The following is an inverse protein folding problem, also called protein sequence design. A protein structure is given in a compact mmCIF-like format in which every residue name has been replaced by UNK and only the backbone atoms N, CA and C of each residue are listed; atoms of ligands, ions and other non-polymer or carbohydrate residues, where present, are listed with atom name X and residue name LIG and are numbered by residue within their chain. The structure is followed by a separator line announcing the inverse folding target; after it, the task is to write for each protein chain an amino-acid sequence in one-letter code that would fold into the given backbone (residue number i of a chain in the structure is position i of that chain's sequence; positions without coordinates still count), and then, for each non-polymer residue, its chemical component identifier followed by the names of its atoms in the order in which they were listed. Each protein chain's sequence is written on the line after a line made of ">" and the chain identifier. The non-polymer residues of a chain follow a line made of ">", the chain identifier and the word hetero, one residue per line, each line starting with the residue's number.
data_IF_292340650381
#
_entry.id   IF_292340650381
#
_cell.length_a   1.000
_cell.length_b   1.000
_cell.length_c   1.000
_cell.angle_alpha   90.00
_cell.angle_beta   90.00
_cell.angle_gamma   90.00
#
_symmetry.space_group_name_H-M   'P 1'
#
loop_
_entity.id
_entity.type
_entity.pdbx_description
1 polymer ?
#
# COMPACT_ATOMS: atom_id res chain seq x y z
N UNK A 1 6.44 14.02 9.12
CA UNK A 1 7.24 15.09 8.28
C UNK A 1 6.40 16.28 7.34
N UNK A 2 5.57 15.56 6.60
CA UNK A 2 4.56 16.38 6.05
C UNK A 2 4.23 17.62 7.01
N UNK A 3 3.76 17.44 8.16
CA UNK A 3 2.98 18.45 9.07
C UNK A 3 4.53 19.34 9.28
N UNK A 4 5.70 19.24 9.79
CA UNK A 4 6.88 19.94 9.97
C UNK A 4 7.22 20.47 8.77
N UNK A 5 6.74 20.14 7.75
CA UNK A 5 6.87 21.71 6.23
C UNK A 5 5.27 21.96 6.05
N UNK A 6 4.59 22.45 6.22
CA UNK A 6 3.44 23.13 6.60
C UNK A 6 2.24 22.48 6.23
N UNK A 7 2.14 21.11 5.98
CA UNK A 7 1.06 20.29 5.83
C UNK A 7 0.27 20.20 6.68
N UNK A 8 -0.95 20.40 7.02
CA UNK A 8 -1.92 19.87 7.31
C UNK A 8 -2.24 18.42 7.06
N UNK A 9 -2.42 17.75 8.10
CA UNK A 9 -2.11 15.93 7.95
C UNK A 9 -3.49 15.87 8.75
N UNK A 10 -4.14 14.50 7.99
CA UNK A 10 -5.50 13.86 8.74
C UNK A 10 -4.77 12.22 8.89
N UNK A 11 -4.03 12.00 9.44
CA UNK A 11 -3.38 11.03 10.07
C UNK A 11 -4.47 9.59 10.24
N UNK A 12 -5.54 9.08 9.35
CA UNK A 12 -6.25 8.37 9.67
C UNK A 12 -6.12 6.98 10.01
N UNK A 13 -6.72 6.39 10.86
CA UNK A 13 -6.67 4.98 11.39
C UNK A 13 -7.78 4.40 11.42
N UNK A 14 -7.58 2.50 11.46
CA UNK A 14 -8.80 2.03 11.23
C UNK A 14 -9.37 1.29 12.26
N UNK A 15 -8.54 1.83 13.71
CA UNK A 15 -9.33 1.40 14.91
C UNK A 15 -9.53 3.32 15.91
N UNK A 16 -10.55 3.22 16.73
CA UNK A 16 -10.64 4.41 17.29
C UNK A 16 -9.49 4.44 18.44
N UNK A 17 -8.94 3.13 19.25
CA UNK A 17 -7.75 3.37 19.88
C UNK A 17 -6.65 4.05 19.45
N UNK A 18 -6.05 3.62 17.98
CA UNK A 18 -5.41 4.69 17.86
C UNK A 18 -5.54 5.67 16.71
N UNK A 19 -6.46 6.34 16.68
CA UNK A 19 -7.04 7.29 16.24
C UNK A 19 -6.89 8.57 17.61
N UNK A 20 -7.36 7.96 18.83
CA UNK A 20 -7.20 8.82 19.82
C UNK A 20 -5.74 8.85 20.62
N UNK A 21 -4.59 7.80 20.22
CA UNK A 21 -3.34 7.75 20.22
C UNK A 21 -2.69 9.19 19.18
N UNK A 22 -2.92 9.29 18.79
CA UNK A 22 -2.82 9.97 17.04
C UNK A 22 -3.44 12.15 17.64
N UNK A 23 -4.62 11.94 18.13
CA UNK A 23 -4.98 12.72 18.58
C UNK A 23 -4.54 13.69 19.88
N UNK A 24 -3.90 12.58 20.58
CA UNK A 24 -2.87 13.08 22.00
C UNK A 24 -1.50 13.41 21.32
N UNK A 25 -1.12 12.65 20.34
CA UNK A 25 0.30 13.51 19.80
C UNK A 25 -0.17 14.99 18.78
N UNK A 26 -1.19 15.66 18.78
CA UNK A 26 -1.62 16.65 18.20
C UNK A 26 -1.95 16.84 16.45
N UNK A 27 -2.43 15.26 16.29
CA UNK A 27 -2.95 15.16 14.64
C UNK A 27 -4.10 15.47 14.75
N UNK A 28 -5.10 15.43 13.60
CA UNK A 28 -6.19 15.29 13.36
C UNK A 28 -6.34 13.48 12.64
N UNK A 29 -7.15 12.90 13.60
CA UNK A 29 -7.17 11.68 13.28
C UNK A 29 -8.34 11.16 12.83
N UNK A 30 -9.00 11.09 11.25
CA UNK A 30 -10.43 10.36 11.39
C UNK A 30 -10.02 9.07 11.03
N UNK A 31 -11.50 8.15 11.90
CA UNK A 31 -11.65 6.99 11.65
C UNK A 31 -12.03 6.40 10.30
N UNK A 32 -11.09 5.76 9.31
CA UNK A 32 -11.16 5.57 8.32
C UNK A 32 -10.38 3.74 8.17
N UNK A 33 -11.28 2.89 7.91
CA UNK A 33 -10.96 1.92 7.95
C UNK A 33 -11.69 1.11 6.30
N UNK A 34 -10.78 0.74 5.31
CA UNK A 34 -10.74 0.21 4.06
C UNK A 34 -11.63 -1.43 4.13
N UNK A 35 -11.74 -1.82 5.14
CA UNK A 35 -12.62 -3.22 5.23
C UNK A 35 -14.29 -2.32 5.82
N UNK A 36 -14.21 -1.70 6.35
CA UNK A 36 -15.29 -0.88 6.37
C UNK A 36 -16.13 0.40 5.88
N UNK A 37 -16.22 0.61 5.07
CA UNK A 37 -16.83 1.88 4.09
C UNK A 37 -17.46 2.62 4.58
N UNK A 38 -18.31 2.25 5.59
CA UNK A 38 -19.31 3.32 6.24
C UNK A 38 -18.46 4.29 7.25
N UNK A 39 -17.18 3.70 7.54
CA UNK A 39 -16.51 5.51 8.35
C UNK A 39 -15.77 6.09 7.04
N UNK A 40 -16.12 6.06 5.47
CA UNK A 40 -15.37 7.01 4.83
C UNK A 40 -16.41 8.60 4.70
N UNK A 41 -17.54 7.90 4.85
CA UNK A 41 -18.86 9.37 4.77
C UNK A 41 -18.46 10.75 5.97
N UNK A 42 -18.51 9.77 6.99
CA UNK A 42 -17.95 10.79 8.55
C UNK A 42 -16.76 11.56 8.44
N UNK A 43 -15.68 10.95 7.87
CA UNK A 43 -14.35 10.86 7.83
C UNK A 43 -13.66 12.14 6.61
N UNK A 44 -14.49 11.92 5.80
CA UNK A 44 -14.61 12.84 4.64
C UNK A 44 -15.44 14.49 5.19
N UNK A 45 -16.94 14.20 5.82
CA UNK A 45 -17.11 15.14 6.57
C UNK A 45 -16.34 15.87 7.76
N UNK A 46 -16.00 15.25 8.33
CA UNK A 46 -15.07 15.63 9.19
C UNK A 46 -13.82 16.49 8.67
N UNK A 47 -13.21 15.92 7.98
CA UNK A 47 -11.86 16.46 7.07
C UNK A 47 -12.38 18.12 6.59
N UNK A 48 -13.39 18.00 5.68
CA UNK A 48 -13.74 18.84 4.87
C UNK A 48 -14.57 20.19 5.58
N UNK A 49 -15.28 20.02 6.48
CA UNK A 49 -15.24 21.07 7.44
C UNK A 49 -14.63 21.72 8.32
N UNK A 50 -13.07 20.55 8.35
CA UNK A 50 -11.89 21.73 9.19
C UNK A 50 -10.59 21.99 8.37
N UNK A 51 -11.45 21.80 6.96
CA UNK A 51 -10.56 22.86 5.61
C UNK A 51 -11.52 23.62 4.87
N UNK A 52 -12.50 23.55 4.95
CA UNK A 52 -13.14 24.87 4.41
C UNK A 52 -13.78 23.85 2.69
N UNK A 53 -13.89 23.30 2.75
CA UNK A 53 -14.48 22.32 1.74
C UNK A 53 -13.16 21.68 0.83
N UNK A 54 -12.10 21.74 1.56
CA UNK A 54 -10.85 21.04 0.11
C UNK A 54 -10.07 20.09 0.76
N UNK A 55 -9.44 19.31 -0.36
CA UNK A 55 -8.31 18.16 0.11
C UNK A 55 -7.31 18.51 -1.16
N UNK A 56 -6.27 18.44 -0.88
CA UNK A 56 -4.64 18.67 -1.72
C UNK A 56 -4.44 17.59 -1.86
N UNK A 57 -4.69 16.36 -1.21
CA UNK A 57 -4.09 14.58 -1.39
C UNK A 57 -4.54 14.10 -0.73
N UNK A 58 -4.78 13.12 -1.04
CA UNK A 58 -4.74 11.43 -0.30
C UNK A 58 -4.20 10.73 -0.60
N UNK A 59 -3.15 9.97 0.32
CA UNK A 59 -2.07 9.15 0.75
C UNK A 59 -2.78 7.73 1.07
N UNK A 60 -3.18 7.17 -0.14
CA UNK A 60 -3.37 5.63 -0.08
C UNK A 60 -2.49 4.26 0.90
N UNK A 61 -2.05 4.02 1.79
CA UNK A 61 -0.88 3.63 2.63
C UNK A 61 -1.51 1.96 3.36
N UNK A 62 -2.80 2.28 3.77
CA UNK A 62 -3.23 1.04 4.61
C UNK A 62 -3.21 -0.27 3.93
N UNK A 63 -2.29 -1.04 4.15
CA UNK A 63 -2.68 -2.79 3.52
C UNK A 63 -1.27 -3.17 4.59
N UNK A 64 -1.95 -4.83 4.36
CA UNK A 64 -1.23 -5.97 5.01
C UNK A 64 -0.82 -7.57 3.47
N UNK A 65 -0.14 -8.43 4.02
CA UNK A 65 -0.01 -9.32 3.60
C UNK A 65 -0.78 -10.52 4.43
N UNK A 66 -0.92 -11.50 3.75
CA UNK A 66 -1.31 -12.87 3.98
C UNK A 66 -0.30 -13.46 3.16
N UNK A 67 0.76 -14.36 4.42
CA UNK A 67 1.67 -15.12 3.77
C UNK A 67 1.03 -16.23 3.34
N UNK A 68 1.18 -17.11 2.56
CA UNK A 68 1.18 -18.57 2.37
C UNK A 68 1.09 -18.90 0.79
N UNK A 69 1.19 -20.14 0.42
CA UNK A 69 1.13 -21.00 -0.92
C UNK A 69 -0.50 -20.22 -1.25
N UNK A 70 -0.60 -19.72 -2.99
CA UNK A 70 -2.16 -19.17 -3.48
C UNK A 70 -3.00 -20.58 -3.11
N UNK A 71 -2.98 -21.86 -3.11
CA UNK A 71 -3.96 -23.45 -2.97
C UNK A 71 -4.37 -22.72 -1.37
N UNK A 72 -3.62 -22.31 -0.31
CA UNK A 72 -4.14 -21.92 0.69
C UNK A 72 -4.80 -21.02 1.26
N UNK A 73 -4.60 -20.29 0.38
CA UNK A 73 -5.15 -18.74 0.45
C UNK A 73 -6.75 -19.31 0.57
N UNK A 74 -7.71 -18.76 1.59
CA UNK A 74 -8.93 -19.15 1.10
C UNK A 74 -9.51 -18.11 0.54
N UNK A 75 -10.76 -18.43 -0.33
CA UNK A 75 -11.55 -17.21 -0.74
C UNK A 75 -11.94 -16.14 0.00
N UNK A 76 -12.13 -16.07 0.91
CA UNK A 76 -12.51 -15.35 1.70
C UNK A 76 -11.50 -14.58 2.19
N UNK A 77 -10.36 -15.25 2.60
CA UNK A 77 -9.25 -14.12 3.04
C UNK A 77 -8.84 -13.70 1.48
N UNK A 78 -9.15 -14.02 0.43
CA UNK A 78 -8.46 -13.00 -0.71
C UNK A 78 -9.69 -12.18 -0.67
N UNK A 79 -10.98 -12.06 -0.54
CA UNK A 79 -12.06 -11.08 -0.69
C UNK A 79 -11.52 -10.04 0.19
N UNK A 80 -10.90 -10.39 1.27
CA UNK A 80 -10.75 -10.03 2.85
C UNK A 80 -9.33 -8.80 2.48
N UNK A 81 -8.47 -9.47 1.73
CA UNK A 81 -7.19 -8.76 1.46
C UNK A 81 -7.01 -7.91 0.43
N UNK A 82 -8.15 -8.46 -1.05
CA UNK A 82 -8.83 -7.32 -1.84
C UNK A 82 -9.51 -6.11 -1.25
N UNK A 83 -10.61 -6.25 -0.31
CA UNK A 83 -11.32 -5.30 0.37
C UNK A 83 -10.22 -4.23 0.55
N UNK A 84 -9.45 -4.40 1.98
CA UNK A 84 -8.75 -3.66 2.66
C UNK A 84 -7.20 -3.02 1.74
N UNK A 85 -6.39 -3.54 0.70
CA UNK A 85 -5.35 -3.43 -0.26
C UNK A 85 -5.93 -2.50 -1.74
N UNK A 86 -7.54 -2.90 -2.01
CA UNK A 86 -7.60 -2.29 -3.41
C UNK A 86 -8.95 -2.08 -3.40
N UNK A 87 -10.32 -2.68 -3.10
CA UNK A 87 -11.37 -1.95 -2.98
C UNK A 87 -11.61 -1.09 -2.35
N UNK A 88 -11.50 -1.35 -1.18
CA UNK A 88 -11.73 0.11 -0.06
C UNK A 88 -11.23 1.82 -0.94
N UNK A 89 -10.01 1.21 -1.00
CA UNK A 89 -9.13 2.33 -2.01
C UNK A 89 -9.87 3.37 -2.92
N UNK A 90 -10.22 2.29 -3.82
CA UNK A 90 -10.59 3.01 -4.95
C UNK A 90 -12.58 3.57 -4.25
N UNK A 91 -12.86 2.44 -3.44
CA UNK A 91 -14.12 3.50 -2.50
C UNK A 91 -14.37 5.06 -2.44
N UNK A 92 -13.30 4.79 -1.49
CA UNK A 92 -12.48 6.30 -1.21
C UNK A 92 -11.95 6.84 -2.20
N UNK A 93 -11.47 6.90 -3.16
CA UNK A 93 -10.94 7.79 -3.87
C UNK A 93 -12.32 8.35 -4.85
N UNK A 94 -13.32 7.42 -5.18
CA UNK A 94 -14.35 7.89 -5.71
C UNK A 94 -15.78 8.82 -5.00
N UNK A 95 -15.49 8.69 -3.78
CA UNK A 95 -16.05 9.72 -2.80
C UNK A 95 -15.09 11.33 -2.93
N UNK A 96 -13.86 11.22 -2.97
CA UNK A 96 -13.04 12.21 -3.07
C UNK A 96 -12.71 12.81 -4.32
N UNK A 97 -12.54 12.31 -5.32
CA UNK A 97 -13.13 12.92 -6.53
C UNK A 97 -13.94 14.20 -6.97
N UNK A 98 -14.82 13.95 -6.44
CA UNK A 98 -15.86 15.12 -6.51
C UNK A 98 -15.17 16.10 -5.98
N UNK A 99 -15.03 16.11 -4.48
CA UNK A 99 -14.29 16.92 -4.04
C UNK A 99 -12.71 18.05 -4.80
N UNK A 100 -11.99 17.31 -5.51
CA UNK A 100 -11.02 17.32 -6.09
C UNK A 100 -11.56 18.51 -7.31
N UNK A 101 -12.49 17.66 -8.05
CA UNK A 101 -13.08 18.49 -9.05
C UNK A 101 -13.42 20.00 -9.09
N UNK A 102 -14.87 19.99 -8.21
CA UNK A 102 -14.98 21.36 -7.12
C UNK A 102 -13.39 22.49 -7.05
N UNK A 103 -12.71 22.28 -6.49
CA UNK A 103 -11.25 22.45 -6.51
C UNK A 103 -10.60 23.07 -7.40
N UNK A 104 -10.54 22.06 -8.69
CA UNK A 104 -9.84 22.02 -9.59
C UNK A 104 -8.60 21.34 -9.60
N UNK A 105 -8.24 21.29 -8.89
CA UNK A 105 -7.43 20.30 -8.49
C UNK A 105 -7.18 19.05 -7.40
N UNK A 106 -5.86 18.28 -7.25
CA UNK A 106 -5.75 17.15 -6.64
C UNK A 106 -4.76 16.23 -6.85
N UNK A 107 -4.47 15.12 -5.68
CA UNK A 107 -3.12 14.51 -5.63
C UNK A 107 -3.44 13.46 -5.29
N UNK A 108 -3.58 11.98 -5.99
CA UNK A 108 -3.99 10.73 -5.90
C UNK A 108 -2.70 9.95 -5.81
N UNK A 109 -2.02 9.68 -4.33
CA UNK A 109 -1.02 8.69 -4.27
C UNK A 109 -1.07 7.88 -3.34
N UNK A 110 -0.55 6.59 -4.05
CA UNK A 110 -0.60 5.40 -3.87
C UNK A 110 0.80 4.79 -3.52
N UNK A 111 0.65 3.92 -2.25
CA UNK A 111 1.77 3.31 -1.80
C UNK A 111 1.95 1.73 -2.20
N UNK A 112 2.08 1.49 -3.56
CA UNK A 112 1.98 0.35 -4.43
C UNK A 112 3.37 -1.10 -3.48
N UNK A 113 4.12 -1.15 -4.34
CA UNK A 113 4.93 -1.98 -4.13
C UNK A 113 6.05 -2.61 -4.91
N UNK A 114 7.26 -3.18 -4.91
CA UNK A 114 8.20 -3.65 -5.91
C UNK A 114 7.04 -5.13 -6.45
N UNK A 115 6.65 -5.21 -5.13
CA UNK A 115 5.20 -6.58 -5.65
C UNK A 115 4.56 -5.84 -6.14
N UNK A 116 4.40 -4.74 -6.45
CA UNK A 116 3.28 -4.37 -7.37
C UNK A 116 3.29 -4.83 -9.65
N UNK A 117 5.09 -4.93 -9.37
CA UNK A 117 5.18 -5.59 -10.81
C UNK A 117 5.76 -6.76 -10.72
N UNK A 118 6.56 -7.26 -10.14
CA UNK A 118 7.21 -8.79 -9.57
C UNK A 118 6.35 -10.16 -8.41
N UNK A 119 6.06 -11.21 -8.87
CA UNK A 119 5.77 -12.26 -7.81
C UNK A 119 6.80 -12.67 -6.81
N UNK A 120 6.83 -12.70 -5.69
CA UNK A 120 7.78 -13.88 -5.16
C UNK A 120 6.85 -15.15 -4.41
N UNK A 121 7.46 -15.83 -4.08
CA UNK A 121 6.85 -17.09 -3.19
C UNK A 121 6.17 -16.83 -2.05
N UNK A 122 5.67 -17.88 -1.69
CA UNK A 122 4.12 -16.86 -0.47
C UNK A 122 3.75 -15.53 -0.36
N UNK A 123 3.49 -15.00 -0.93
CA UNK A 123 3.23 -13.31 -1.39
C UNK A 123 2.47 -13.32 -1.98
N UNK A 124 1.70 -13.98 -2.98
CA UNK A 124 0.39 -14.02 -3.83
C UNK A 124 -0.67 -13.81 -3.50
N UNK A 125 -1.39 -13.65 -2.37
CA UNK A 125 -2.87 -12.79 -2.04
C UNK A 125 -2.25 -11.27 -2.18
N UNK A 126 -1.16 -10.63 -1.62
CA UNK A 126 -0.48 -9.60 -1.52
C UNK A 126 -0.34 -9.06 -2.81
N UNK A 127 0.38 -10.13 -3.35
CA UNK A 127 1.17 -9.43 -5.17
C UNK A 127 0.04 -9.21 -5.94
N UNK A 128 -1.01 -10.02 -5.78
CA UNK A 128 -2.61 -9.92 -7.03
C UNK A 128 -3.26 -8.46 -6.15
N UNK A 129 -3.12 -8.24 -5.37
CA UNK A 129 -3.84 -6.21 -4.78
C UNK A 129 -2.94 -5.42 -5.14
N UNK A 130 -0.98 -5.62 -5.52
CA UNK A 130 -0.57 -4.48 -6.06
C UNK A 130 -0.84 -4.50 -7.10
N UNK A 131 -0.52 -5.72 -7.70
CA UNK A 131 -0.66 -6.31 -9.35
C UNK A 131 -2.28 -4.68 -9.93
N UNK A 132 -2.94 -4.99 -9.32
CA UNK A 132 -4.69 -4.68 -9.48
C UNK A 132 -4.46 -3.46 -9.63
N UNK A 133 -3.83 -2.55 -8.33
CA UNK A 133 -3.44 -1.30 -8.06
C UNK A 133 -2.80 -0.99 -9.33
N UNK A 134 -1.42 -1.38 -9.56
CA UNK A 134 -0.79 -0.85 -10.60
C UNK A 134 -1.69 -0.52 -12.15
N UNK A 135 -2.32 -1.49 -12.38
CA UNK A 135 -2.83 -1.37 -13.68
C UNK A 135 -4.40 -0.22 -13.36
N UNK A 136 -4.80 -0.30 -12.10
CA UNK A 136 -6.21 0.44 -11.81
C UNK A 136 -5.21 2.38 -11.89
N UNK A 137 -3.90 2.73 -11.30
CA UNK A 137 -3.36 3.37 -11.31
C UNK A 137 -3.17 4.01 -12.28
N UNK A 138 -2.48 3.52 -13.45
CA UNK A 138 -2.09 3.68 -15.02
C UNK A 138 -3.72 4.04 -15.29
N UNK A 139 -4.83 3.35 -15.51
CA UNK A 139 -6.30 3.50 -16.38
C UNK A 139 -6.91 5.17 -15.18
N UNK A 140 -6.76 4.94 -14.28
CA UNK A 140 -7.26 6.54 -13.79
C UNK A 140 -6.29 7.80 -14.13
N UNK A 141 -4.90 7.19 -14.22
CA UNK A 141 -4.21 8.43 -14.40
C UNK A 141 -4.34 9.33 -16.03
N UNK A 142 -4.62 8.19 -16.74
CA UNK A 142 -4.94 8.28 -18.31
C UNK A 142 -6.63 9.32 -18.38
N UNK A 143 -7.86 8.74 -17.40
CA UNK A 143 -8.82 9.37 -17.39
C UNK A 143 -8.86 10.55 -16.78
N UNK A 144 -7.93 10.80 -15.85
CA UNK A 144 -8.03 12.27 -15.17
C UNK A 144 -7.13 13.46 -15.88
N UNK A 145 -6.79 13.13 -17.19
CA UNK A 145 -5.48 13.65 -17.83
C UNK A 145 -6.03 15.04 -17.61
N UNK A 146 -7.11 15.40 -17.95
CA UNK A 146 -7.89 16.56 -18.35
C UNK A 146 -8.07 17.79 -16.83
N UNK A 147 -8.07 16.85 -15.73
CA UNK A 147 -8.84 17.16 -15.05
C UNK A 147 -7.75 18.11 -13.93
N UNK A 148 -6.66 17.99 -14.31
CA UNK A 148 -5.42 18.69 -13.16
C UNK A 148 -5.46 17.84 -11.38
N UNK A 149 -5.74 16.91 -11.79
CA UNK A 149 -6.05 15.84 -10.62
C UNK A 149 -4.71 14.57 -11.56
N UNK A 150 -3.74 14.51 -10.36
CA UNK A 150 -2.13 13.53 -10.47
C UNK A 150 -2.65 12.55 -10.21
N UNK A 151 -2.33 11.32 -10.25
CA UNK A 151 -2.22 9.98 -9.69
C UNK A 151 -0.59 9.53 -9.87
N UNK A 152 -0.11 9.06 -8.78
CA UNK A 152 0.96 8.66 -8.50
C UNK A 152 1.49 7.77 -7.94
N UNK A 153 2.03 6.31 -8.22
CA UNK A 153 2.64 5.08 -7.40
C UNK A 153 3.70 5.71 -6.66
N UNK A 154 4.07 5.05 -5.63
CA UNK A 154 5.03 5.17 -4.48
C UNK A 154 5.38 3.31 -4.47
N UNK A 155 6.35 2.88 -5.14
CA UNK A 155 6.75 2.24 -5.36
C UNK A 155 8.17 1.44 -4.12
N UNK A 156 7.65 1.20 -3.04
CA UNK A 156 8.72 0.96 -2.07
C UNK A 156 9.26 -0.63 -2.30
N UNK A 157 10.45 -1.08 -1.69
CA UNK A 157 10.92 -2.31 -1.89
C UNK A 157 10.74 -2.65 -0.29
N UNK A 158 12.41 -2.86 0.00
CA UNK A 158 12.26 -3.22 1.60
C UNK A 158 12.55 -2.15 2.78
N UNK A 159 11.21 -2.06 3.21
CA UNK A 159 11.23 -0.69 4.35
C UNK A 159 11.48 -1.16 5.75
N UNK A 160 11.71 -0.81 6.52
CA UNK A 160 11.66 -1.22 8.00
C UNK A 160 10.30 -0.72 8.66
N UNK A 161 9.43 -1.26 8.93
CA UNK A 161 8.32 -0.85 9.27
C UNK A 161 7.84 -2.02 9.97
N UNK A 162 6.39 -1.88 10.94
CA UNK A 162 5.40 -3.10 11.23
C UNK A 162 5.06 -3.97 10.06
N UNK A 163 5.02 -3.93 8.91
CA UNK A 163 4.50 -4.78 7.97
C UNK A 163 4.12 -6.11 8.29
N UNK A 164 6.04 -6.43 8.58
CA UNK A 164 5.66 -8.02 8.93
C UNK A 164 4.74 -8.62 9.88
N UNK A 165 5.22 -8.00 11.41
CA UNK A 165 4.23 -8.22 12.52
C UNK A 165 2.81 -8.02 12.29
N UNK A 166 1.91 -6.96 11.23
CA UNK A 166 0.54 -7.33 10.79
C UNK A 166 1.03 -8.52 9.85
N UNK A 167 1.59 -9.10 8.84
CA UNK A 167 1.62 -9.77 8.29
C UNK A 167 1.86 -11.46 8.81
N UNK A 168 2.69 -11.45 10.15
CA UNK A 168 2.20 -12.65 11.24
C UNK A 168 0.64 -12.42 11.61
N UNK A 169 0.15 -12.19 12.08
CA UNK A 169 -1.27 -11.89 12.52
C UNK A 169 -2.13 -12.00 11.62
N UNK A 170 -2.28 -11.66 10.69
CA UNK A 170 -3.19 -12.24 9.04
C UNK A 170 -2.50 -13.49 8.40
N UNK A 171 -1.07 -14.49 8.91
CA UNK A 171 -1.06 -15.78 8.34
C UNK A 171 -2.02 -17.02 9.79
N UNK A 172 -1.61 -16.10 11.00
CA UNK A 172 -2.24 -16.98 11.84
C UNK A 172 -4.04 -16.82 12.07
N UNK A 173 -4.64 -15.69 11.34
CA UNK A 173 -6.06 -15.80 11.33
C UNK A 173 -6.36 -16.41 10.41
N UNK A 174 -5.38 -16.93 9.09
CA UNK A 174 -6.08 -17.21 7.85
C UNK A 174 -5.53 -18.25 7.74
N UNK A 175 -4.40 -18.61 7.72
CA UNK A 175 -3.60 -20.11 6.96
C UNK A 175 -3.55 -21.18 8.02
N UNK A 176 -4.68 -21.91 7.86
CA UNK A 176 -4.21 -23.12 8.33
C UNK A 176 -3.36 -24.36 7.77
N UNK A 177 -1.83 -23.63 8.14
CA UNK A 177 -0.67 -24.43 7.41
C UNK A 177 -0.14 -26.07 7.68
N UNK A 178 -0.90 -26.24 9.26
CA UNK A 178 -0.47 -27.96 9.82
C UNK A 178 -1.41 -28.95 9.26
N UNK A 179 -2.53 -28.17 8.14
CA UNK A 179 -3.24 -29.51 7.48
C UNK A 179 -2.76 -28.89 5.97
N UNK A 180 -2.03 -28.51 5.48
CA UNK A 180 -1.61 -28.21 4.02
C UNK A 180 -1.06 -29.25 3.76
N UNK A 181 -1.52 -30.04 2.15
CA UNK A 181 -0.07 -30.79 1.75
C UNK A 181 0.91 -29.69 1.64
N UNK A 182 1.43 -28.76 2.28
CA UNK A 182 2.80 -28.39 1.78
C UNK A 182 3.14 -27.69 3.76
N UNK A 183 2.94 -29.06 4.14
CA UNK A 183 3.31 -28.42 5.49
C UNK A 183 4.52 -28.87 6.10
N UNK A 184 5.72 -29.63 5.30
CA UNK A 184 7.06 -29.31 5.66
C UNK A 184 7.23 -28.00 5.00
N UNK A 185 6.97 -27.68 3.40
CA UNK A 185 7.66 -26.38 2.95
C UNK A 185 6.89 -25.24 4.00
N UNK A 186 5.97 -25.34 4.82
CA UNK A 186 6.01 -24.44 5.70
C UNK A 186 7.26 -23.90 7.44
N UNK A 187 7.14 -25.71 7.54
CA UNK A 187 8.54 -25.81 8.90
C UNK A 187 9.48 -25.34 8.47
N UNK A 188 9.86 -25.75 7.07
CA UNK A 188 11.44 -25.83 6.25
C UNK A 188 12.04 -24.31 5.90
N UNK A 189 10.78 -23.60 5.74
CA UNK A 189 11.33 -22.11 4.87
C UNK A 189 10.43 -20.88 4.97
N UNK A 190 9.01 -20.78 5.45
CA UNK A 190 8.19 -20.02 5.58
C UNK A 190 8.10 -19.30 7.00
N UNK A 191 7.63 -20.39 7.90
CA UNK A 191 7.60 -19.91 9.51
C UNK A 191 9.09 -19.48 9.87
N UNK A 192 9.94 -19.62 9.21
CA UNK A 192 11.43 -19.60 9.76
C UNK A 192 11.49 -18.21 9.56
N UNK A 193 11.36 -17.90 8.17
CA UNK A 193 11.31 -16.20 7.52
C UNK A 193 9.95 -15.99 8.10
N UNK A 194 9.42 -16.01 8.35
CA UNK A 194 8.48 -15.16 9.21
C UNK A 194 8.09 -14.88 10.71
N UNK A 195 8.88 -15.46 11.57
CA UNK A 195 9.35 -15.37 13.10
C UNK A 195 10.36 -14.73 13.10
N UNK A 196 11.49 -15.86 12.70
CA UNK A 196 12.93 -15.58 13.38
C UNK A 196 13.44 -14.19 12.33
N UNK A 197 12.95 -14.35 11.54
CA UNK A 197 13.27 -12.78 10.07
C UNK A 197 14.49 -13.35 9.23
N UNK A 198 14.96 -12.90 8.03
CA UNK A 198 15.77 -13.10 7.19
C UNK A 198 16.57 -12.16 7.86
N UNK A 199 16.84 -11.55 8.97
CA UNK A 199 18.27 -10.41 8.88
C UNK A 199 17.17 -8.99 8.73
N UNK A 200 18.23 -7.55 8.32
CA UNK A 200 17.83 -6.81 7.67
C UNK A 200 17.99 -7.36 6.23
N UNK A 201 17.01 -6.86 5.18
CA UNK A 201 17.53 -7.15 3.67
C UNK A 201 18.61 -6.39 3.10
N UNK A 202 19.05 -6.71 1.75
CA UNK A 202 20.26 -5.56 1.71
C UNK A 202 19.64 -4.51 1.22
N UNK A 203 19.72 -3.08 1.23
CA UNK A 203 19.13 -2.30 0.59
C UNK A 203 17.79 -1.96 1.65
N UNK A 204 17.52 -2.41 2.65
CA UNK A 204 16.26 -1.93 3.54
C UNK A 204 16.43 -0.49 3.65
N UNK A 205 15.34 0.40 3.64
CA UNK A 205 15.31 1.72 4.38
C UNK A 205 14.40 2.33 5.29
N UNK A 206 14.87 3.50 5.75
CA UNK A 206 13.99 3.51 6.73
C UNK A 206 12.62 4.28 6.20
N UNK A 207 11.32 4.23 6.75
CA UNK A 207 10.24 4.83 6.20
C UNK A 207 10.10 5.82 5.73
N UNK A 208 10.88 6.89 6.43
CA UNK A 208 11.29 8.34 5.92
C UNK A 208 11.63 8.79 4.21
N UNK A 209 12.46 7.42 3.91
CA UNK A 209 12.25 7.10 2.65
C UNK A 209 11.29 7.31 1.65
N UNK A 210 10.46 6.76 2.19
CA UNK A 210 9.18 6.65 1.20
C UNK A 210 7.84 7.92 2.02
N UNK A 211 8.37 8.45 2.90
CA UNK A 211 7.93 9.76 3.39
C UNK A 211 8.13 11.16 2.52
N UNK A 212 9.64 11.29 1.97
CA UNK A 212 10.27 11.98 1.01
C UNK A 212 9.89 11.80 -0.58
N UNK A 213 9.45 10.63 -0.64
CA UNK A 213 8.78 10.41 -1.83
C UNK A 213 7.22 10.89 -2.15
N UNK A 214 6.29 10.55 -0.49
CA UNK A 214 5.14 11.30 -0.46
C UNK A 214 5.46 12.51 -0.73
N UNK A 215 6.55 13.50 -0.06
CA UNK A 215 6.45 14.71 -0.43
C UNK A 215 6.51 15.30 -1.85
N UNK A 216 7.80 15.05 -2.11
CA UNK A 216 7.68 15.03 -3.79
C UNK A 216 6.72 14.39 -4.40
N UNK A 217 5.93 13.82 -4.36
CA UNK A 217 4.73 13.00 -5.42
C UNK A 217 3.96 14.12 -4.95
N UNK A 218 3.59 14.95 -3.87
CA UNK A 218 2.65 16.07 -3.24
C UNK A 218 3.14 17.56 -3.81
N UNK A 219 4.03 17.93 -3.76
CA UNK A 219 4.92 19.15 -3.96
C UNK A 219 4.87 19.53 -5.54
N UNK A 220 5.65 17.98 -6.14
CA UNK A 220 6.18 18.29 -7.60
C UNK A 220 5.24 18.88 -8.60
N UNK A 221 5.39 20.05 -9.59
CA UNK A 221 4.43 19.96 -9.94
C UNK A 221 3.83 19.49 -11.57
N UNK A 222 5.13 18.91 -11.47
CA UNK A 222 4.93 17.49 -12.98
C UNK A 222 5.66 16.33 -12.61
N UNK A 223 4.94 16.07 -11.39
CA UNK A 223 5.44 14.71 -10.78
C UNK A 223 5.38 13.01 -11.84
N UNK A 224 6.57 11.93 -11.47
CA UNK A 224 6.60 11.23 -12.18
C UNK A 224 5.52 9.92 -11.80
N UNK A 225 4.80 9.27 -13.02
CA UNK A 225 3.65 8.71 -12.66
C UNK A 225 4.16 7.41 -11.43
N UNK A 226 5.66 7.37 -11.32
CA UNK A 226 6.12 5.82 -9.92
C UNK A 226 7.23 6.77 -9.28
N UNK A 227 7.30 6.93 -8.31
CA UNK A 227 8.58 6.81 -7.43
C UNK A 227 8.99 5.62 -6.69
N UNK A 228 10.19 5.02 -7.47
CA UNK A 228 10.89 3.95 -6.74
C UNK A 228 11.64 4.16 -5.48
N UNK A 229 12.31 3.37 -4.61
CA UNK A 229 12.05 4.09 -3.53
C UNK A 229 13.16 3.35 -3.04
N UNK A 230 14.06 2.36 -3.16
CA UNK A 230 15.09 1.40 -3.22
C UNK A 230 15.44 1.24 -4.34
N UNK A 231 16.89 0.73 -3.97
CA UNK A 231 17.66 0.56 -5.25
C UNK A 231 17.19 -1.22 -5.53
N UNK A 232 16.87 -2.17 -4.96
CA UNK A 232 16.46 -3.67 -5.50
C UNK A 232 14.93 -3.35 -6.23
N UNK A 233 14.18 -1.88 -6.04
CA UNK A 233 12.93 -1.95 -6.59
C UNK A 233 13.68 -1.27 -8.24
N UNK A 234 14.41 -0.19 -8.16
CA UNK A 234 14.89 0.20 -9.34
C UNK A 234 15.84 -0.69 -9.92
N UNK A 235 16.24 -1.14 -10.01
CA UNK A 235 17.07 -2.61 -10.75
C UNK A 235 16.15 -3.58 -11.25
N UNK A 236 14.82 -4.12 -10.17
CA UNK A 236 13.92 -5.04 -10.83
C UNK A 236 13.17 -4.27 -11.42
N UNK A 237 12.74 -3.12 -11.43
CA UNK A 237 11.83 -2.38 -12.83
C UNK A 237 12.52 -2.38 -13.96
N UNK A 238 13.74 -2.38 -14.10
CA UNK A 238 14.62 -2.10 -15.28
C UNK A 238 14.77 -4.08 -15.97
N UNK A 239 14.86 -4.64 -14.74
CA UNK A 239 15.10 -6.01 -15.28
C UNK A 239 13.93 -6.72 -15.32
N UNK A 240 12.54 -6.32 -15.07
CA UNK A 240 11.46 -6.48 -15.62
C UNK A 240 11.17 -6.51 -17.24
N UNK A 241 11.72 -5.10 -17.17
CA UNK A 241 11.41 -4.42 -18.74
C UNK A 241 12.28 -4.85 -20.05
N UNK A 242 13.17 -5.40 -19.79
CA UNK A 242 14.62 -6.66 -20.44
C UNK A 242 14.57 -8.14 -20.56
N UNK A 243 14.10 -8.23 -19.67
CA UNK A 243 14.59 -10.15 -19.51
C UNK A 243 13.45 -10.48 -19.84
N UNK A 244 13.50 -11.79 -20.62
CA UNK A 244 12.45 -12.58 -20.89
C UNK A 244 12.00 -13.31 -19.09
N UNK A 245 10.79 -13.39 -19.25
CA UNK A 245 10.39 -14.21 -17.85
C UNK A 245 11.21 -15.39 -17.60
N UNK A 246 11.29 -16.51 -17.71
CA UNK A 246 12.08 -17.88 -17.71
C UNK A 246 13.28 -16.89 -17.19
N UNK A 247 13.95 -15.44 -17.50
CA UNK A 247 15.12 -15.24 -16.45
C UNK A 247 14.71 -14.69 -15.51
N UNK A 248 13.68 -13.79 -15.40
CA UNK A 248 13.12 -13.34 -14.25
C UNK A 248 12.82 -14.14 -13.03
N UNK A 249 12.50 -15.66 -13.09
CA UNK A 249 11.59 -16.69 -12.70
C UNK A 249 12.52 -17.00 -12.19
N UNK A 250 14.39 -17.34 -12.63
CA UNK A 250 15.24 -17.88 -11.86
C UNK A 250 15.59 -17.13 -11.25
N UNK A 251 15.89 -15.46 -11.41
CA UNK A 251 16.19 -14.89 -10.03
C UNK A 251 15.40 -14.95 -9.03
N UNK A 252 14.08 -15.13 -9.09
CA UNK A 252 12.85 -14.20 -7.82
C UNK A 252 13.04 -16.23 -7.52
N UNK A 253 13.62 -17.40 -8.05
CA UNK A 253 13.04 -18.41 -7.02
C UNK A 253 14.68 -18.70 -5.64
N UNK A 254 15.33 -17.72 -6.43
CA UNK A 254 16.31 -17.65 -5.39
C UNK A 254 16.53 -16.53 -4.22
N UNK A 255 15.71 -15.16 -5.03
CA UNK A 255 15.59 -14.47 -3.70
C UNK A 255 14.05 -14.87 -2.41
#
# INVERSE_FOLDING_TARGET
>A
MMQRRGWRVFASCRKPEDCNRLREMGFDSPLIDYENPITFTPAIEEILAATGGTLDAVFHNGAYAIPGPLEDISPDAMRTIFQANFLGWHELTQKLLPVMRDQGHGRIVLNSSILGFIGTKWRGAYVSTKFALEGWADVMRLELESENIQVVLIEPGPITSEFRNNAIKQFEKWVDWENSPRADEYRNTLLDKLYKGSGEMKGTLPASAVSEKLFQAVTEIDPPARYRVTMPTQAMAVAKRILPQAVLDWILKRA
#
